data_IF_216695005850
#
_entry.id   IF_216695005850
#
_cell.length_a   1.000
_cell.length_b   1.000
_cell.length_c   1.000
_cell.angle_alpha   90.00
_cell.angle_beta   90.00
_cell.angle_gamma   90.00
#
_symmetry.space_group_name_H-M   'P 1'
#
loop_
_entity.id
_entity.type
_entity.pdbx_description
1 polymer ?
#
# COMPACT_ATOMS: atom_id res chain seq x y z
N UNK A 1 2.19 -7.05 1.47
CA UNK A 1 2.96 -7.81 0.60
C UNK A 1 3.89 -7.04 0.18
N UNK A 2 5.36 -7.28 0.88
CA UNK A 2 6.46 -6.91 0.82
C UNK A 2 6.82 -7.04 -1.33
N UNK A 3 6.99 -5.78 -1.81
CA UNK A 3 7.20 -5.72 -3.17
C UNK A 3 9.05 -6.41 -3.09
N UNK A 4 8.48 -7.66 -3.65
CA UNK A 4 10.54 -8.42 -3.35
C UNK A 4 11.09 -7.30 -4.43
N UNK A 5 12.01 -6.80 -4.33
CA UNK A 5 12.88 -5.98 -4.84
C UNK A 5 13.99 -6.88 -5.46
N UNK A 6 14.09 -7.53 -6.69
CA UNK A 6 14.86 -8.35 -7.17
C UNK A 6 15.76 -7.31 -8.14
N UNK A 7 17.17 -8.08 -8.77
CA UNK A 7 17.88 -7.17 -9.54
C UNK A 7 17.21 -7.89 -10.81
N UNK A 8 17.33 -6.99 -11.90
CA UNK A 8 16.51 -6.94 -13.10
C UNK A 8 17.67 -7.80 -14.26
N UNK A 9 19.06 -8.00 -13.78
CA UNK A 9 19.44 -8.63 -14.86
C UNK A 9 20.13 -9.89 -14.62
N UNK A 10 20.64 -9.84 -13.30
CA UNK A 10 20.97 -11.37 -12.40
C UNK A 10 19.89 -11.93 -11.19
N UNK A 11 18.52 -11.22 -11.29
CA UNK A 11 17.73 -12.26 -10.41
C UNK A 11 17.98 -12.02 -9.08
N UNK A 12 19.20 -11.60 -8.39
CA UNK A 12 18.97 -11.89 -6.72
C UNK A 12 18.67 -10.59 -6.16
N UNK A 13 18.03 -10.47 -4.70
CA UNK A 13 17.48 -10.05 -3.74
C UNK A 13 18.41 -9.98 -2.51
N UNK A 14 19.10 -11.00 -2.39
CA UNK A 14 20.19 -10.54 -1.08
C UNK A 14 21.06 -9.68 -1.03
N UNK A 15 21.52 -8.91 -2.18
CA UNK A 15 22.83 -7.78 -2.63
C UNK A 15 22.70 -6.83 -3.35
N UNK A 16 21.51 -5.60 -2.77
CA UNK A 16 21.10 -4.85 -3.12
C UNK A 16 21.65 -3.40 -2.27
N UNK A 17 22.14 -2.54 -2.70
CA UNK A 17 22.06 -1.23 -2.04
C UNK A 17 20.97 0.05 -2.55
N UNK A 18 20.10 0.42 -1.69
CA UNK A 18 19.48 1.54 -2.06
C UNK A 18 19.95 2.81 -1.60
N UNK A 19 19.59 3.95 -2.48
CA UNK A 19 20.56 5.38 -2.05
C UNK A 19 19.11 6.07 -2.80
N UNK A 20 18.76 6.70 -1.53
CA UNK A 20 17.79 7.78 -2.24
C UNK A 20 18.39 9.15 -3.20
N UNK A 21 17.63 9.12 -3.99
CA UNK A 21 17.91 10.32 -5.31
C UNK A 21 16.43 11.03 -5.59
N UNK A 22 16.63 11.96 -4.29
CA UNK A 22 15.02 12.70 -4.59
C UNK A 22 14.00 11.95 -3.73
N UNK A 23 13.52 12.60 -4.87
CA UNK A 23 11.86 11.51 -5.05
C UNK A 23 12.11 9.58 -5.18
N UNK A 24 13.24 9.70 -6.38
CA UNK A 24 13.66 8.13 -6.32
C UNK A 24 14.41 7.51 -5.89
N UNK A 25 14.65 6.39 -5.48
CA UNK A 25 15.16 5.21 -5.06
C UNK A 25 16.40 4.76 -6.07
N UNK A 26 17.28 5.02 -6.34
CA UNK A 26 18.88 4.38 -7.10
C UNK A 26 19.02 3.33 -6.35
N UNK A 27 18.99 1.91 -7.03
CA UNK A 27 19.11 0.72 -6.37
C UNK A 27 20.45 0.12 -7.49
N UNK A 28 21.34 -0.37 -6.30
CA UNK A 28 22.66 -0.99 -7.26
C UNK A 28 22.61 -2.21 -6.90
N UNK A 29 22.70 -3.13 -7.79
CA UNK A 29 23.21 -4.69 -7.28
C UNK A 29 24.78 -4.89 -7.25
N UNK A 30 25.38 -5.06 -6.25
CA UNK A 30 26.71 -5.19 -5.30
C UNK A 30 27.35 -6.42 -6.68
N UNK A 31 26.56 -7.70 -7.26
CA UNK A 31 26.94 -8.50 -7.51
C UNK A 31 26.99 -8.62 -9.11
N UNK A 32 26.38 -7.96 -9.88
CA UNK A 32 26.62 -7.90 -11.19
C UNK A 32 26.99 -6.31 -11.73
N UNK A 33 26.88 -4.74 -10.70
CA UNK A 33 27.13 -3.63 -10.84
C UNK A 33 25.83 -3.15 -11.54
N UNK A 34 24.92 -3.42 -11.54
CA UNK A 34 24.28 -2.79 -12.17
C UNK A 34 23.27 -1.79 -11.68
N UNK A 35 23.11 -0.82 -11.60
CA UNK A 35 21.99 0.21 -11.10
C UNK A 35 20.64 0.68 -11.77
N UNK A 36 19.68 0.69 -11.35
CA UNK A 36 18.39 1.35 -11.90
C UNK A 36 17.32 1.83 -10.64
N UNK A 37 16.80 2.69 -11.09
CA UNK A 37 15.98 3.80 -10.59
C UNK A 37 14.93 3.23 -10.24
N UNK A 38 13.86 3.12 -9.20
CA UNK A 38 12.66 2.57 -8.34
C UNK A 38 11.80 4.34 -7.93
N UNK A 39 10.83 4.36 -8.57
CA UNK A 39 9.63 5.17 -7.98
C UNK A 39 8.95 5.15 -6.84
N UNK A 40 9.33 5.22 -5.62
CA UNK A 40 8.61 4.91 -4.49
C UNK A 40 7.15 5.59 -4.36
N UNK A 41 6.79 6.35 -5.30
CA UNK A 41 5.83 6.74 -5.10
C UNK A 41 3.93 5.77 -5.22
N UNK A 42 3.48 5.72 -4.64
CA UNK A 42 2.29 4.76 -4.80
C UNK A 42 1.84 4.89 -5.97
N UNK A 43 1.38 4.22 -7.06
CA UNK A 43 0.44 4.00 -8.25
C UNK A 43 -1.21 3.14 -7.57
N UNK A 44 -1.96 3.68 -8.73
CA UNK A 44 -3.10 3.00 -8.19
C UNK A 44 -3.05 1.45 -9.33
N UNK A 45 -3.02 0.55 -8.77
CA UNK A 45 -3.01 -0.93 -9.60
C UNK A 45 -3.89 -1.04 -10.70
N UNK A 46 -4.79 -0.31 -10.48
CA UNK A 46 -5.48 -0.62 -12.12
C UNK A 46 -5.66 0.32 -13.36
N UNK A 47 -5.41 1.58 -13.20
CA UNK A 47 -5.34 2.54 -14.02
C UNK A 47 -4.15 2.94 -13.96
N UNK A 48 -2.71 2.74 -13.22
CA UNK A 48 -1.15 3.40 -13.25
C UNK A 48 -0.69 4.43 -13.01
N UNK A 49 -2.13 5.64 -12.20
CA UNK A 49 -2.12 7.40 -11.97
C UNK A 49 -1.28 7.13 -10.75
N UNK A 50 -0.51 8.38 -10.83
CA UNK A 50 0.06 8.58 -9.26
C UNK A 50 -0.49 9.47 -8.28
N UNK A 51 -1.65 9.87 -8.98
CA UNK A 51 -2.53 10.86 -8.18
C UNK A 51 -3.38 10.16 -7.14
N UNK A 52 -2.91 9.34 -6.58
CA UNK A 52 -3.38 8.41 -5.34
C UNK A 52 -3.66 9.25 -4.32
N UNK A 53 -4.78 8.98 -3.17
CA UNK A 53 -4.76 9.94 -2.38
C UNK A 53 -4.58 8.73 -1.09
N UNK A 54 -3.76 8.90 -0.09
CA UNK A 54 -4.16 8.56 1.66
C UNK A 54 -5.08 9.05 2.12
N UNK A 55 -5.54 7.41 2.56
CA UNK A 55 -6.84 7.84 3.76
C UNK A 55 -6.60 6.67 4.55
N UNK A 56 -7.19 6.99 6.16
CA UNK A 56 -7.00 5.91 6.66
C UNK A 56 -8.19 5.26 6.50
N UNK A 57 -7.81 3.32 6.57
CA UNK A 57 -8.74 2.55 6.61
C UNK A 57 -8.74 2.12 8.64
N UNK A 58 -9.97 1.56 8.36
CA UNK A 58 -10.16 0.94 9.66
C UNK A 58 -10.05 -0.16 9.58
N UNK A 59 -9.07 -0.99 10.79
CA UNK A 59 -8.76 -2.60 10.51
C UNK A 59 -10.00 -3.03 11.46
N UNK A 60 -10.53 -4.25 11.58
CA UNK A 60 -11.77 -4.28 12.71
C UNK A 60 -11.22 -5.59 13.40
N UNK A 61 -11.29 -5.70 14.53
CA UNK A 61 -10.62 -6.63 15.07
C UNK A 61 -11.97 -6.83 16.62
N UNK A 62 -11.94 -7.99 17.05
CA UNK A 62 -12.65 -8.79 17.97
C UNK A 62 -12.29 -8.02 19.31
N UNK A 63 -13.10 -7.30 19.82
CA UNK A 63 -13.09 -6.92 21.54
C UNK A 63 -12.82 -8.27 22.48
N UNK A 64 -12.93 -7.53 23.72
CA UNK A 64 -13.46 -8.89 24.81
C UNK A 64 -15.02 -9.02 24.80
N UNK A 65 -15.56 -10.21 24.51
CA UNK A 65 -16.95 -10.59 24.60
C UNK A 65 -17.45 -10.80 22.92
N UNK A 66 -16.77 -11.05 22.00
CA UNK A 66 -16.85 -11.25 21.06
C UNK A 66 -17.27 -9.70 19.56
N UNK A 67 -17.04 -8.65 20.72
CA UNK A 67 -17.73 -7.32 19.75
C UNK A 67 -16.62 -6.88 18.84
N UNK A 68 -17.39 -6.58 17.80
CA UNK A 68 -16.25 -6.24 16.47
C UNK A 68 -16.05 -4.42 16.89
N UNK A 69 -14.72 -4.63 17.00
CA UNK A 69 -14.33 -2.64 17.06
C UNK A 69 -13.05 -2.76 15.66
N UNK A 70 -13.16 -0.95 16.32
CA UNK A 70 -11.76 -0.37 15.73
C UNK A 70 -10.74 -0.95 16.47
N UNK A 71 -9.92 -1.57 15.85
CA UNK A 71 -8.27 -1.94 16.83
C UNK A 71 -6.82 -1.30 16.28
N UNK A 72 -7.24 -1.00 14.91
CA UNK A 72 -6.30 -0.17 14.47
C UNK A 72 -6.60 1.00 13.41
N UNK A 73 -5.90 1.66 13.04
CA UNK A 73 -5.69 2.12 11.34
C UNK A 73 -4.48 1.75 10.67
N UNK A 74 -4.69 1.44 9.44
CA UNK A 74 -3.72 1.69 8.32
C UNK A 74 -3.98 2.33 7.21
N UNK A 75 -3.04 3.30 6.68
CA UNK A 75 -3.36 4.01 5.89
C UNK A 75 -3.00 3.31 4.00
N UNK A 76 -4.18 3.37 3.42
CA UNK A 76 -4.35 3.10 1.93
C UNK A 76 -4.46 4.30 1.03
N UNK A 77 -4.12 4.12 -0.34
CA UNK A 77 -4.16 4.86 -1.23
C UNK A 77 -5.24 4.58 -2.24
N UNK A 78 -6.39 5.47 -2.12
CA UNK A 78 -7.19 5.56 -3.22
C UNK A 78 -7.30 6.59 -4.31
N UNK A 79 -7.29 6.03 -5.48
CA UNK A 79 -7.98 6.59 -6.81
C UNK A 79 -8.86 7.27 -6.73
N UNK A 80 -8.61 8.52 -7.28
CA UNK A 80 -9.53 10.01 -7.69
C UNK A 80 -10.56 8.97 -8.82
N UNK A 81 -10.48 8.04 -9.99
CA UNK A 81 -10.96 7.43 -10.78
C UNK A 81 -11.44 6.26 -10.64
N UNK A 82 -10.77 5.47 -10.07
CA UNK A 82 -11.05 3.78 -10.11
C UNK A 82 -11.65 3.63 -8.45
N UNK A 83 -11.46 4.86 -7.35
CA UNK A 83 -12.26 4.25 -5.68
C UNK A 83 -12.91 5.51 -5.67
N UNK A 84 -13.08 6.16 -6.82
CA UNK A 84 -13.80 7.60 -6.96
C UNK A 84 -14.97 7.66 -5.65
N UNK A 85 -15.94 6.83 -5.63
CA UNK A 85 -16.88 6.44 -4.83
C UNK A 85 -16.43 6.28 -3.12
N UNK A 86 -15.74 5.48 -3.12
CA UNK A 86 -14.98 5.35 -1.61
C UNK A 86 -14.02 6.28 -1.09
N UNK A 87 -13.84 7.35 -1.79
CA UNK A 87 -12.78 8.47 -1.71
C UNK A 87 -13.65 9.52 -1.55
N UNK A 88 -14.78 9.55 -2.33
CA UNK A 88 -16.02 10.39 -1.89
C UNK A 88 -16.80 10.55 -0.82
N UNK A 89 -17.20 9.08 -0.07
CA UNK A 89 -18.03 8.66 0.95
C UNK A 89 -17.24 9.00 1.92
N UNK A 90 -15.37 8.86 1.93
CA UNK A 90 -14.64 9.29 2.97
C UNK A 90 -14.56 10.60 3.08
N UNK A 91 -14.37 11.88 1.86
CA UNK A 91 -14.69 13.30 1.87
C UNK A 91 -15.42 13.91 2.84
N UNK A 92 -16.50 13.03 2.33
CA UNK A 92 -18.28 13.59 2.58
C UNK A 92 -18.00 13.40 4.48
N UNK A 93 -17.92 12.02 5.06
CA UNK A 93 -18.02 11.70 6.55
C UNK A 93 -16.55 11.85 7.34
N UNK A 94 -16.02 12.36 6.92
CA UNK A 94 -14.72 12.37 7.50
C UNK A 94 -14.09 11.14 8.08
N UNK A 95 -15.08 9.81 7.96
CA UNK A 95 -15.04 8.82 8.66
C UNK A 95 -13.76 7.85 8.00
N UNK A 96 -12.79 7.30 8.39
CA UNK A 96 -11.64 5.91 7.87
C UNK A 96 -12.75 4.85 6.66
N UNK A 97 -12.11 4.70 6.10
CA UNK A 97 -12.54 3.90 4.96
C UNK A 97 -12.98 2.06 5.98
N UNK A 98 -13.86 1.68 5.60
CA UNK A 98 -14.16 0.11 6.10
C UNK A 98 -13.27 -0.79 5.56
N UNK A 99 -12.59 -1.93 6.59
CA UNK A 99 -11.61 -2.48 6.14
C UNK A 99 -12.62 -3.72 4.77
N UNK A 100 -12.01 -4.21 3.76
CA UNK A 100 -11.87 -5.25 2.59
C UNK A 100 -12.52 -6.26 3.48
N UNK A 101 -12.23 -6.79 4.40
CA UNK A 101 -12.72 -7.70 4.60
C UNK A 101 -13.58 -7.87 6.45
N UNK A 102 -14.59 -8.24 6.84
CA UNK A 102 -15.56 -8.19 7.78
C UNK A 102 -15.39 -9.51 8.49
N UNK A 103 -14.54 -9.96 9.65
CA UNK A 103 -13.75 -10.81 10.47
C UNK A 103 -15.13 -11.54 10.94
N UNK A 104 -16.50 -10.78 11.16
CA UNK A 104 -17.73 -11.53 11.78
C UNK A 104 -18.16 -12.26 10.13
N UNK A 105 -17.87 -12.20 8.56
CA UNK A 105 -18.69 -12.57 7.58
C UNK A 105 -18.33 -14.40 7.57
N UNK A 106 -17.33 -14.89 8.30
CA UNK A 106 -16.79 -16.39 7.86
C UNK A 106 -17.37 -17.12 9.24
N UNK A 107 -18.37 -16.62 10.00
CA UNK A 107 -19.32 -17.23 10.96
C UNK A 107 -20.60 -18.10 10.20
N UNK A 108 -20.96 -18.69 9.96
CA UNK A 108 -22.14 -19.68 9.34
C UNK A 108 -21.91 -20.66 10.07
#
# INVERSE_FOLDING_TARGET
>A
MSDDVACPNCGRDDDLVGERHGELISITCSACNLTWERDPSPLCPTCGRRDVRPVPQAVWGRSRGNQLSVVALRTINLCPDCDAEVLRRHLDSGSPVPPDENPAAGLE
#
